data_IF_671771191689
#
_entry.id   IF_671771191689
#
_cell.length_a   1.000
_cell.length_b   1.000
_cell.length_c   1.000
_cell.angle_alpha   90.00
_cell.angle_beta   90.00
_cell.angle_gamma   90.00
#
_symmetry.space_group_name_H-M   'P 1'
#
loop_
_entity.id
_entity.type
_entity.pdbx_description
1 polymer ?
#
# COMPACT_ATOMS: atom_id res chain seq x y z
N UNK A 1 3.14 16.22 15.07
CA UNK A 1 1.95 15.30 13.91
C UNK A 1 2.10 14.13 15.15
N UNK A 2 1.36 13.45 15.90
CA UNK A 2 1.07 12.32 16.69
C UNK A 2 1.13 11.37 15.30
N UNK A 3 1.85 10.57 14.93
CA UNK A 3 1.65 9.76 14.04
C UNK A 3 0.85 8.66 14.92
N UNK A 4 -0.43 8.32 14.66
CA UNK A 4 -1.36 7.15 15.06
C UNK A 4 -0.73 5.97 15.23
N UNK A 5 0.09 5.47 16.06
CA UNK A 5 0.71 4.21 16.22
C UNK A 5 -0.15 3.27 15.21
N UNK A 6 0.16 2.86 14.38
CA UNK A 6 -0.30 1.59 14.00
C UNK A 6 -0.69 0.37 14.53
N UNK A 7 -1.84 0.34 14.54
CA UNK A 7 -2.56 -0.83 15.83
C UNK A 7 -2.60 -1.75 15.50
N UNK A 8 -2.98 -2.37 13.73
CA UNK A 8 -3.44 -3.45 13.55
C UNK A 8 -2.18 -3.13 12.33
N UNK A 9 -1.50 -4.41 11.73
CA UNK A 9 -0.95 -4.74 10.43
C UNK A 9 -1.60 -5.79 9.52
N UNK A 10 -2.26 -5.29 8.53
CA UNK A 10 -2.89 -6.43 8.19
C UNK A 10 -1.90 -6.60 6.74
N UNK A 11 -2.22 -7.98 6.54
CA UNK A 11 -0.75 -8.39 5.19
C UNK A 11 -1.25 -9.92 4.70
N UNK A 12 -0.58 -10.38 3.25
CA UNK A 12 -0.98 -11.33 3.05
C UNK A 12 0.02 -12.59 3.72
N UNK A 13 -0.62 -13.91 3.46
CA UNK A 13 0.86 -15.29 4.06
C UNK A 13 2.64 -14.54 3.46
N UNK A 14 2.73 -14.04 2.87
CA UNK A 14 4.09 -13.99 1.60
C UNK A 14 5.42 -14.35 3.09
N UNK A 15 6.41 -14.81 2.82
CA UNK A 15 7.42 -15.48 2.95
C UNK A 15 8.27 -13.86 4.30
N UNK A 16 8.13 -12.90 3.68
CA UNK A 16 8.65 -11.86 4.14
C UNK A 16 7.81 -11.49 5.54
N UNK A 17 6.68 -11.61 5.35
CA UNK A 17 5.20 -10.99 6.77
C UNK A 17 5.97 -12.60 7.16
N UNK A 18 6.02 -13.37 7.35
CA UNK A 18 5.94 -14.57 8.25
C UNK A 18 7.05 -14.83 8.64
N UNK A 19 8.03 -13.60 8.55
CA UNK A 19 9.61 -14.30 8.94
C UNK A 19 9.54 -13.81 10.34
N UNK A 20 10.13 -14.49 11.30
CA UNK A 20 10.54 -14.38 12.49
C UNK A 20 10.59 -13.37 13.20
N UNK A 21 11.88 -12.85 12.17
CA UNK A 21 12.32 -11.00 12.42
C UNK A 21 11.04 -9.96 11.93
N UNK A 22 10.47 -9.88 11.02
CA UNK A 22 9.52 -9.00 11.19
C UNK A 22 8.42 -9.32 11.79
N UNK A 23 7.88 -10.28 12.35
CA UNK A 23 6.77 -10.55 12.99
C UNK A 23 7.51 -10.02 14.96
N UNK A 24 8.18 -10.37 15.33
CA UNK A 24 8.60 -10.05 16.64
C UNK A 24 8.93 -8.42 16.47
N UNK A 25 9.55 -7.64 15.68
CA UNK A 25 9.37 -6.17 15.15
C UNK A 25 8.48 -5.66 15.34
N UNK A 26 7.27 -5.82 15.00
CA UNK A 26 5.83 -5.59 15.11
C UNK A 26 5.13 -5.55 16.90
N UNK A 27 5.25 -7.05 16.87
CA UNK A 27 5.14 -7.49 18.62
C UNK A 27 5.64 -6.60 19.37
N UNK A 28 7.13 -6.42 19.23
CA UNK A 28 7.75 -5.21 20.51
C UNK A 28 7.18 -3.83 20.35
N UNK A 29 6.64 -3.02 19.19
CA UNK A 29 5.72 -2.07 19.04
C UNK A 29 4.56 -2.51 19.74
N UNK A 30 3.80 -3.10 19.73
CA UNK A 30 2.46 -3.57 20.33
C UNK A 30 1.72 -3.14 18.81
N UNK A 31 2.18 -3.93 17.96
CA UNK A 31 1.41 -3.87 16.70
C UNK A 31 0.42 -5.23 16.50
N UNK A 32 -0.85 -5.12 16.65
CA UNK A 32 -1.75 -6.60 15.87
C UNK A 32 -0.98 -6.69 14.75
N UNK A 33 -1.04 -8.47 14.54
CA UNK A 33 -0.71 -9.06 13.22
C UNK A 33 -2.15 -9.18 13.04
N UNK A 34 -2.81 -9.00 11.69
CA UNK A 34 -4.32 -9.57 11.06
C UNK A 34 -3.16 -10.12 9.55
N UNK A 35 -3.26 -11.29 9.38
CA UNK A 35 -3.04 -12.07 8.03
C UNK A 35 -4.48 -12.64 7.83
N UNK A 36 -4.05 -12.67 6.05
CA UNK A 36 -5.42 -13.13 5.29
C UNK A 36 -5.94 -14.44 5.76
N UNK A 37 -6.68 -14.79 5.37
CA UNK A 37 -7.38 -15.95 5.14
C UNK A 37 -6.99 -16.59 3.72
N UNK A 38 -6.49 -18.14 3.71
CA UNK A 38 -5.88 -18.57 2.40
C UNK A 38 -7.30 -18.45 1.83
N UNK A 39 -7.93 -17.94 0.74
CA UNK A 39 -9.12 -17.76 -0.32
C UNK A 39 -9.75 -16.81 -0.14
N UNK A 40 -9.10 -15.59 0.92
CA UNK A 40 -9.78 -14.51 1.59
C UNK A 40 -9.35 -13.13 0.70
N UNK A 41 -9.57 -13.25 -1.00
CA UNK A 41 -9.36 -11.76 -1.74
C UNK A 41 -9.78 -10.53 -0.98
N UNK A 42 -11.19 -10.65 -0.67
CA UNK A 42 -11.42 -9.57 -0.13
C UNK A 42 -10.86 -8.71 1.04
N UNK A 43 -9.73 -9.33 1.51
CA UNK A 43 -8.92 -8.83 2.86
C UNK A 43 -8.21 -8.07 2.03
N UNK A 44 -7.80 -7.66 0.93
CA UNK A 44 -6.47 -7.10 0.12
C UNK A 44 -7.12 -6.11 -0.81
N UNK A 45 -8.28 -6.23 -0.91
CA UNK A 45 -8.95 -5.89 -2.58
C UNK A 45 -8.49 -4.19 -1.71
N UNK A 46 -8.21 -3.18 -0.90
CA UNK A 46 -7.89 -2.20 -1.22
C UNK A 46 -6.82 -1.76 -1.74
N UNK A 47 -5.73 -2.87 -1.28
CA UNK A 47 -4.05 -2.55 -1.72
C UNK A 47 -4.38 -3.15 -2.98
N UNK A 48 -4.84 -4.12 -3.53
CA UNK A 48 -5.17 -4.28 -5.01
C UNK A 48 -5.48 -3.36 -6.20
N UNK A 49 -6.72 -2.40 -5.53
CA UNK A 49 -7.23 -1.44 -6.16
C UNK A 49 -6.11 -0.07 -6.17
N UNK A 50 -5.29 -0.09 -5.48
CA UNK A 50 -4.30 0.96 -5.98
C UNK A 50 -3.51 0.72 -6.38
N UNK A 51 -2.83 -0.78 -6.33
CA UNK A 51 -1.73 -1.33 -7.18
C UNK A 51 -2.50 -0.96 -8.95
N UNK A 52 -3.47 -1.81 -9.16
CA UNK A 52 -4.27 -1.54 -10.10
C UNK A 52 -4.50 -0.38 -10.99
N UNK A 53 -4.42 1.05 -10.41
CA UNK A 53 -4.60 2.25 -10.92
C UNK A 53 -3.30 2.53 -11.06
N UNK A 54 -2.13 2.20 -10.15
CA UNK A 54 -0.66 2.78 -10.09
C UNK A 54 -0.42 1.99 -11.17
N UNK A 55 -0.77 0.54 -11.78
CA UNK A 55 -0.06 -0.21 -12.98
C UNK A 55 -0.52 0.82 -13.97
N UNK A 56 -1.90 0.94 -14.36
CA UNK A 56 -2.35 1.34 -15.68
C UNK A 56 -2.18 2.88 -15.57
N UNK A 57 -2.25 3.65 -15.11
CA UNK A 57 -2.54 4.99 -14.79
C UNK A 57 -0.50 5.61 -14.86
N UNK A 58 0.47 4.99 -14.24
CA UNK A 58 1.96 4.85 -14.54
C UNK A 58 2.43 4.20 -15.51
N UNK A 59 2.73 2.78 -14.46
CA UNK A 59 3.77 2.05 -15.03
C UNK A 59 3.49 1.88 -16.09
N UNK A 60 2.46 1.07 -16.91
CA UNK A 60 2.08 0.42 -18.36
C UNK A 60 2.02 1.70 -19.45
N UNK A 61 2.10 2.74 -19.07
CA UNK A 61 1.91 4.05 -20.36
C UNK A 61 3.45 4.64 -20.37
N UNK A 62 3.60 4.11 -19.08
CA UNK A 62 5.47 5.16 -19.12
C UNK A 62 6.64 4.20 -19.61
N UNK A 63 7.40 4.24 -20.36
CA UNK A 63 8.60 3.73 -21.05
C UNK A 63 9.75 4.27 -19.92
N UNK A 64 10.19 3.20 -18.75
CA UNK A 64 11.34 3.64 -17.54
C UNK A 64 12.48 3.81 -18.16
N UNK A 65 13.79 4.42 -18.62
CA UNK A 65 14.98 4.15 -19.12
C UNK A 65 15.74 3.43 -17.77
N UNK A 66 15.69 4.27 -17.16
CA UNK A 66 16.24 4.07 -15.52
C UNK A 66 15.39 3.76 -14.25
N UNK A 67 15.98 3.02 -13.36
CA UNK A 67 15.45 2.48 -12.25
C UNK A 67 14.82 3.84 -11.63
N UNK A 68 15.94 5.03 -11.68
CA UNK A 68 15.71 6.48 -10.78
C UNK A 68 14.57 7.04 -11.54
N UNK A 69 14.32 6.95 -12.85
CA UNK A 69 13.08 7.50 -13.68
C UNK A 69 11.84 6.97 -12.84
N UNK A 70 11.81 5.22 -13.19
CA UNK A 70 10.65 4.87 -12.30
C UNK A 70 10.24 5.15 -11.07
N UNK A 71 11.37 5.49 -9.80
CA UNK A 71 11.54 6.11 -8.67
C UNK A 71 10.57 6.87 -8.77
N UNK A 72 11.23 7.89 -9.56
CA UNK A 72 10.59 9.26 -9.43
C UNK A 72 9.09 9.47 -10.12
N UNK A 73 9.11 8.54 -11.47
CA UNK A 73 7.74 8.94 -11.79
C UNK A 73 6.56 8.06 -10.88
N UNK A 74 7.14 6.76 -10.04
CA UNK A 74 6.14 6.45 -9.43
C UNK A 74 5.86 7.49 -7.90
N UNK A 75 6.61 8.28 -7.46
CA UNK A 75 6.53 8.75 -6.62
C UNK A 75 5.69 9.78 -6.64
N UNK A 76 6.23 10.68 -7.73
CA UNK A 76 4.69 11.52 -8.29
C UNK A 76 3.45 11.55 -8.36
N UNK A 77 3.34 10.04 -8.96
CA UNK A 77 1.89 9.57 -9.27
C UNK A 77 1.34 8.95 -7.48
N UNK A 78 2.10 8.45 -6.62
CA UNK A 78 1.57 8.05 -5.24
C UNK A 78 1.22 9.68 -4.85
N UNK A 79 2.26 10.62 -5.01
CA UNK A 79 1.51 12.27 -4.64
C UNK A 79 0.25 12.69 -5.26
N UNK A 80 -0.12 12.62 -6.50
CA UNK A 80 -0.94 13.35 -7.43
C UNK A 80 -2.18 12.13 -6.54
N UNK A 81 -1.88 10.67 -6.40
CA UNK A 81 -3.39 9.97 -6.06
C UNK A 81 -3.82 10.11 -4.44
N UNK A 82 -3.25 10.65 -3.41
CA UNK A 82 -3.05 11.02 -2.47
C UNK A 82 -3.33 12.41 -2.15
N UNK A 83 -3.17 13.49 -2.68
CA UNK A 83 -3.37 14.77 -2.59
C UNK A 83 -4.14 15.35 -3.32
N UNK A 84 -4.56 15.06 -4.76
CA UNK A 84 -5.06 15.59 -6.05
C UNK A 84 -6.51 14.90 -6.17
N UNK A 85 -6.22 13.44 -6.61
CA UNK A 85 -7.43 12.19 -7.50
C UNK A 85 -8.41 12.66 -6.03
N UNK A 86 -9.73 12.52 -6.57
CA UNK A 86 -10.45 12.82 -6.09
C UNK A 86 -11.28 10.93 -6.12
N UNK A 87 -11.60 10.72 -4.69
CA UNK A 87 -12.38 8.78 -4.54
C UNK A 87 -13.47 9.03 -4.50
N UNK A 88 -14.07 8.48 -5.49
CA UNK A 88 -15.63 8.71 -5.07
C UNK A 88 -16.21 7.79 -3.75
N UNK A 89 -15.39 6.59 -3.37
CA UNK A 89 -15.65 5.84 -1.80
C UNK A 89 -15.22 6.72 -0.96
N UNK A 90 -14.34 7.75 -0.79
CA UNK A 90 -14.17 8.83 -0.18
C UNK A 90 -15.01 10.11 -0.43
N UNK A 91 -16.35 10.43 -1.13
CA UNK A 91 -17.15 11.40 -1.03
C UNK A 91 -16.37 12.34 -1.75
N UNK A 92 -15.72 11.94 -2.53
CA UNK A 92 -14.83 13.15 -4.19
C UNK A 92 -13.86 13.35 -2.51
N UNK A 93 -13.27 13.39 -2.20
CA UNK A 93 -12.33 13.36 -1.26
C UNK A 93 -10.75 12.70 -1.72
N UNK A 94 -9.98 13.82 -1.04
CA UNK A 94 -8.95 12.81 -1.34
C UNK A 94 -8.24 11.51 -0.06
N UNK A 95 -7.19 10.82 -0.22
CA UNK A 95 -7.00 10.26 1.52
C UNK A 95 -6.11 10.96 2.15
N UNK A 96 -5.44 11.85 1.78
CA UNK A 96 -4.59 13.10 2.42
C UNK A 96 -5.27 13.73 2.91
#
# INVERSE_FOLDING_TARGET
>A
MQLELLKIFNSDQGSQFTSLAFLKHLEEKGIQISMDGRGRAMDNVFTERLWRSLKYEEVYINDYETVRDAKEGIKRYISFYNRERLHQSLGYRTPA
#
